data_IF_546609359285
#
_entry.id   IF_546609359285
#
_cell.length_a   1.000
_cell.length_b   1.000
_cell.length_c   1.000
_cell.angle_alpha   90.00
_cell.angle_beta   90.00
_cell.angle_gamma   90.00
#
_symmetry.space_group_name_H-M   'P 1'
#
loop_
_entity.id
_entity.type
_entity.pdbx_description
1 polymer ?
#
# COMPACT_ATOMS: atom_id res chain seq x y z
N UNK A 1 -9.64 -13.82 -2.58
CA UNK A 1 -8.61 -13.18 -2.23
C UNK A 1 -8.28 -12.13 -3.24
N UNK A 2 -7.77 -10.96 -2.73
CA UNK A 2 -7.37 -10.10 -3.74
C UNK A 2 -6.23 -9.85 -3.45
N UNK A 3 -4.59 -9.47 -4.81
CA UNK A 3 -3.35 -9.28 -4.50
C UNK A 3 -3.53 -8.43 -3.68
N UNK A 4 -2.52 -7.78 -2.85
CA UNK A 4 -2.03 -6.78 -2.55
C UNK A 4 -1.73 -5.52 -3.22
N UNK A 5 -1.02 -6.05 -4.46
CA UNK A 5 -0.94 -5.01 -5.85
C UNK A 5 -1.86 -4.18 -6.28
N UNK A 6 -3.14 -5.53 -6.42
CA UNK A 6 -4.39 -4.65 -7.14
C UNK A 6 -5.18 -3.89 -6.27
N UNK A 7 -5.18 -4.19 -4.68
CA UNK A 7 -5.83 -3.05 -3.91
C UNK A 7 -4.38 -1.64 -4.10
N UNK A 8 -3.48 -1.55 -4.33
CA UNK A 8 -3.18 -0.66 -4.35
C UNK A 8 -2.81 0.20 -5.55
N UNK A 9 -3.67 -0.43 -6.75
CA UNK A 9 -3.62 -0.20 -7.94
C UNK A 9 -5.12 0.52 -7.97
N UNK A 10 -5.79 0.00 -7.28
CA UNK A 10 -7.87 0.68 -6.40
C UNK A 10 -7.18 1.89 -5.98
N UNK A 11 -5.91 2.06 -5.10
CA UNK A 11 -6.07 2.94 -4.07
C UNK A 11 -5.56 4.08 -4.85
N UNK A 12 -4.37 4.01 -5.75
CA UNK A 12 -4.32 4.96 -6.48
C UNK A 12 -5.07 5.23 -7.45
N UNK A 13 -6.11 4.68 -8.34
CA UNK A 13 -6.88 5.00 -9.14
C UNK A 13 -7.68 5.96 -7.92
N UNK A 14 -8.54 5.62 -7.30
CA UNK A 14 -9.78 6.68 -5.96
C UNK A 14 -8.51 7.67 -5.57
N UNK A 15 -7.01 8.08 -5.69
CA UNK A 15 -6.86 8.53 -4.57
C UNK A 15 -5.99 10.04 -5.77
N UNK A 16 -5.87 9.33 -7.04
CA UNK A 16 -5.35 10.02 -8.14
C UNK A 16 -4.00 10.26 -8.15
N UNK A 17 -3.55 9.32 -7.19
CA UNK A 17 -1.87 9.26 -7.19
C UNK A 17 -1.14 8.70 -7.65
N UNK A 18 0.27 8.50 -7.94
CA UNK A 18 1.05 7.12 -8.68
C UNK A 18 1.66 6.16 -7.15
N UNK A 19 1.56 5.11 -7.35
CA UNK A 19 1.75 4.11 -6.80
C UNK A 19 2.82 4.76 -5.64
N UNK A 20 4.14 5.21 -6.11
CA UNK A 20 4.79 5.76 -5.67
C UNK A 20 4.88 6.73 -4.25
N UNK A 21 3.74 8.01 -4.45
CA UNK A 21 3.62 8.66 -3.74
C UNK A 21 2.82 7.78 -2.41
N UNK A 22 2.04 6.97 -2.69
CA UNK A 22 0.96 6.24 -1.57
C UNK A 22 2.43 5.12 -0.74
N UNK A 23 2.74 4.92 -1.67
CA UNK A 23 4.13 3.65 -1.21
C UNK A 23 5.00 4.15 -0.23
N UNK A 24 5.66 5.58 -0.55
CA UNK A 24 6.82 6.55 -0.17
C UNK A 24 6.59 6.19 1.55
N UNK A 25 7.23 5.89 2.42
CA UNK A 25 7.35 6.57 3.72
C UNK A 25 7.13 7.82 3.95
N UNK A 26 6.39 8.29 5.09
CA UNK A 26 6.21 10.02 5.71
C UNK A 26 5.69 10.05 6.70
N UNK A 27 5.54 10.41 7.87
CA UNK A 27 4.76 10.99 8.68
C UNK A 27 3.45 11.97 8.05
N UNK A 28 2.33 10.98 8.62
CA UNK A 28 1.25 12.06 8.28
C UNK A 28 0.78 11.53 7.15
N UNK A 29 0.67 10.46 6.29
CA UNK A 29 0.29 10.31 5.35
C UNK A 29 -1.11 8.77 5.32
N UNK A 30 -1.88 9.79 5.94
CA UNK A 30 -3.65 9.21 6.05
C UNK A 30 -3.40 8.32 4.35
N UNK A 31 -3.19 8.25 3.68
CA UNK A 31 -3.45 7.80 2.23
C UNK A 31 -2.68 6.41 2.44
N UNK A 32 -1.69 6.13 2.63
CA UNK A 32 -0.65 5.11 3.00
C UNK A 32 -1.25 4.34 4.39
N UNK A 33 -1.98 4.76 5.15
CA UNK A 33 -2.50 3.78 6.50
C UNK A 33 -3.79 3.26 5.95
N UNK A 34 -4.67 4.22 5.10
CA UNK A 34 -5.80 3.77 4.12
C UNK A 34 -5.43 2.19 3.53
N UNK A 35 -4.15 2.40 2.65
CA UNK A 35 -4.30 1.47 1.82
C UNK A 35 -3.56 0.64 2.28
N UNK A 36 -3.40 0.66 3.57
CA UNK A 36 -2.63 -0.43 4.64
C UNK A 36 -3.69 -1.47 4.94
N UNK A 37 -4.71 -0.47 5.72
CA UNK A 37 -6.19 -0.57 6.28
C UNK A 37 -6.61 -2.10 4.95
N UNK A 38 -7.05 -1.19 3.75
CA UNK A 38 -7.58 -1.66 2.92
C UNK A 38 -7.44 -2.93 2.39
N UNK A 39 -5.69 -3.12 2.06
CA UNK A 39 -5.24 -4.62 2.04
C UNK A 39 -5.06 -4.95 2.76
N UNK A 40 -5.09 -5.09 4.36
CA UNK A 40 -5.75 -6.00 5.49
C UNK A 40 -7.16 -7.01 5.19
N UNK A 41 -8.19 -6.16 4.65
CA UNK A 41 -9.68 -6.77 4.58
C UNK A 41 -9.89 -7.24 3.21
N UNK A 42 -9.08 -6.62 2.16
CA UNK A 42 -9.38 -7.39 0.80
C UNK A 42 -8.55 -8.37 0.18
N UNK A 43 -7.08 -8.45 0.84
CA UNK A 43 -5.86 -9.72 0.65
C UNK A 43 -6.18 -10.88 1.84
N UNK A 44 -6.52 -10.28 3.13
CA UNK A 44 -6.63 -11.55 4.21
C UNK A 44 -5.40 -11.74 4.47
N UNK A 45 -4.13 -10.84 4.18
CA UNK A 45 -2.55 -11.13 4.42
C UNK A 45 -2.24 -10.42 5.89
N UNK A 46 -0.91 -10.81 6.63
CA UNK A 46 -0.69 -10.98 7.48
C UNK A 46 -0.07 -9.81 7.55
N UNK A 47 -0.06 -8.66 8.53
CA UNK A 47 0.87 -7.43 8.75
C UNK A 47 1.86 -7.42 8.51
N UNK A 48 2.78 -8.87 8.71
CA UNK A 48 4.02 -8.86 8.19
C UNK A 48 4.50 -9.11 6.66
N UNK A 49 3.72 -9.16 6.07
CA UNK A 49 3.19 -9.44 4.44
C UNK A 49 3.07 -7.83 3.62
N UNK A 50 2.47 -7.49 4.61
CA UNK A 50 1.27 -6.12 3.95
C UNK A 50 2.61 -5.21 4.58
N UNK A 51 3.30 -5.79 5.53
CA UNK A 51 4.65 -4.44 5.98
C UNK A 51 5.73 -4.76 5.35
N UNK A 52 6.03 -5.88 4.83
CA UNK A 52 7.29 -6.50 3.31
C UNK A 52 6.97 -5.62 2.24
N UNK A 53 5.49 -5.84 1.67
CA UNK A 53 5.49 -5.08 0.55
C UNK A 53 5.74 -4.03 0.42
N UNK A 54 5.47 -3.08 1.30
CA UNK A 54 4.80 -1.72 1.67
C UNK A 54 6.45 -0.91 1.51
N UNK A 55 7.33 -2.17 2.39
CA UNK A 55 8.96 -1.89 2.80
C UNK A 55 9.90 -1.97 1.66
N UNK A 56 9.70 -3.11 0.71
CA UNK A 56 10.20 -3.78 -0.14
C UNK A 56 10.24 -2.73 -1.16
N UNK A 57 9.17 -1.81 -1.42
CA UNK A 57 8.44 -1.04 -2.48
C UNK A 57 9.10 0.34 -2.17
N UNK A 58 9.37 0.77 -1.45
CA UNK A 58 10.03 1.75 -0.66
C UNK A 58 11.29 1.61 -0.61
N UNK A 59 12.13 0.64 -0.61
CA UNK A 59 13.70 0.27 -0.47
C UNK A 59 13.95 -0.11 -2.21
N UNK A 60 13.22 -0.51 -3.03
CA UNK A 60 12.97 -0.68 -4.23
C UNK A 60 13.78 0.38 -5.04
N UNK A 61 13.63 1.76 -4.58
CA UNK A 61 13.48 3.27 -5.18
C UNK A 61 14.41 4.24 -4.43
N UNK A 62 15.37 3.71 -3.84
CA UNK A 62 16.14 4.25 -3.48
C UNK A 62 17.68 3.86 -4.27
#
# INVERSE_FOLDING_TARGET
>A
MIPIEKVIKGCCKYYGKKEEELLRKGKGKRERQAAIYVSKIMSNAKNTEIGRYFGDQDKKRR
#
